data_IF_994827085443
#
_entry.id   IF_994827085443
#
_cell.length_a   1.000
_cell.length_b   1.000
_cell.length_c   1.000
_cell.angle_alpha   90.00
_cell.angle_beta   90.00
_cell.angle_gamma   90.00
#
_symmetry.space_group_name_H-M   'P 1'
#
loop_
_entity.id
_entity.type
_entity.pdbx_description
1 polymer ?
#
# COMPACT_ATOMS: atom_id res chain seq x y z
N UNK A 1 9.06 -26.60 2.52
CA UNK A 1 7.77 -26.29 3.75
C UNK A 1 6.81 -26.86 2.51
N UNK A 2 5.52 -26.06 3.52
CA UNK A 2 4.25 -26.31 2.08
C UNK A 2 3.59 -24.66 2.61
N UNK A 3 3.66 -24.11 1.47
CA UNK A 3 3.47 -22.75 1.39
C UNK A 3 1.46 -22.63 1.07
N UNK A 4 0.89 -21.66 1.17
CA UNK A 4 -0.79 -21.83 1.23
C UNK A 4 -0.91 -20.37 0.73
N UNK A 5 -1.80 -20.57 -0.52
CA UNK A 5 -2.16 -18.75 -1.13
C UNK A 5 -3.21 -19.24 -1.00
N UNK A 6 -4.14 -18.20 -0.30
CA UNK A 6 -6.02 -18.22 -0.29
C UNK A 6 -6.08 -17.40 -1.01
N UNK A 7 -7.64 -17.27 -1.53
CA UNK A 7 -8.45 -16.29 -2.27
C UNK A 7 -8.43 -15.10 -0.97
N UNK A 8 -8.34 -13.60 -1.28
CA UNK A 8 -8.92 -12.89 -0.84
C UNK A 8 -10.02 -12.92 -0.30
N UNK A 9 -10.31 -12.53 0.96
CA UNK A 9 -11.62 -12.05 1.21
C UNK A 9 -12.49 -11.18 1.52
N UNK A 10 -11.25 -10.01 1.87
CA UNK A 10 -11.59 -8.42 2.29
C UNK A 10 -12.35 -7.87 0.83
N UNK A 11 -13.44 -7.02 0.93
CA UNK A 11 -14.51 -6.53 0.07
C UNK A 11 -13.53 -5.62 -0.93
N UNK A 12 -13.53 -6.10 -2.05
CA UNK A 12 -13.09 -5.23 -3.42
C UNK A 12 -11.16 -5.57 -3.17
N UNK A 13 -11.23 -6.68 -2.55
CA UNK A 13 -9.89 -7.02 -2.86
C UNK A 13 -9.48 -8.18 -3.88
N UNK A 14 -9.08 -8.00 -5.27
CA UNK A 14 -8.84 -9.09 -6.09
C UNK A 14 -7.34 -9.20 -6.65
N UNK A 15 -6.68 -8.69 -5.73
CA UNK A 15 -5.49 -9.77 -5.39
C UNK A 15 -5.03 -10.51 -5.04
N UNK A 16 -3.87 -11.13 -5.73
CA UNK A 16 -3.76 -12.62 -4.62
C UNK A 16 -1.98 -12.67 -4.20
N UNK A 17 -1.98 -13.99 -2.90
CA UNK A 17 -0.61 -13.64 -2.36
C UNK A 17 0.63 -13.92 -3.45
N UNK A 18 0.45 -15.15 -4.26
CA UNK A 18 1.20 -15.26 -4.99
C UNK A 18 1.14 -15.65 -6.76
N UNK A 19 2.05 -15.44 -7.06
CA UNK A 19 1.28 -15.42 -9.26
C UNK A 19 1.68 -16.78 -9.12
N UNK A 20 1.46 -17.60 -10.56
CA UNK A 20 1.61 -18.31 -11.02
C UNK A 20 3.22 -18.59 -11.35
N UNK A 21 3.80 -17.57 -11.66
CA UNK A 21 5.22 -17.36 -11.91
C UNK A 21 6.06 -17.48 -10.34
N UNK A 22 5.63 -16.81 -9.40
CA UNK A 22 5.68 -16.89 -8.42
C UNK A 22 5.75 -18.52 -7.45
N UNK A 23 4.99 -19.27 -7.67
CA UNK A 23 4.72 -20.77 -7.56
C UNK A 23 6.02 -21.38 -8.11
N UNK A 24 6.16 -21.40 -9.61
CA UNK A 24 7.03 -21.88 -10.42
C UNK A 24 8.24 -21.79 -9.25
N UNK A 25 8.57 -20.60 -8.97
CA UNK A 25 10.07 -20.32 -8.49
C UNK A 25 9.73 -21.65 -7.24
N UNK A 26 9.21 -21.12 -6.63
CA UNK A 26 9.35 -22.30 -4.85
C UNK A 26 8.93 -23.65 -4.91
N UNK A 27 8.64 -23.60 -6.47
CA UNK A 27 8.76 -25.44 -6.63
C UNK A 27 9.69 -25.66 -7.39
N UNK A 28 10.75 -24.99 -7.61
CA UNK A 28 11.71 -24.69 -8.29
C UNK A 28 13.03 -24.99 -7.32
N UNK A 29 12.55 -24.38 -6.22
CA UNK A 29 13.02 -24.70 -4.98
C UNK A 29 13.22 -25.90 -3.77
N UNK A 30 12.27 -26.81 -4.55
CA UNK A 30 11.49 -28.23 -3.87
C UNK A 30 10.67 -27.70 -2.54
N UNK A 31 9.70 -26.72 -2.73
CA UNK A 31 8.81 -26.48 -2.02
C UNK A 31 7.81 -26.70 -2.81
N UNK A 32 6.66 -26.76 -1.42
CA UNK A 32 4.67 -27.02 -2.30
C UNK A 32 4.37 -26.28 -2.28
N UNK A 33 3.02 -26.27 -2.68
CA UNK A 33 2.23 -25.23 -2.62
C UNK A 33 1.27 -25.44 -3.25
N UNK A 34 0.14 -25.06 -2.13
CA UNK A 34 -1.02 -24.89 -2.26
C UNK A 34 -2.12 -23.62 -2.54
N UNK A 35 -3.18 -23.50 -3.80
CA UNK A 35 -3.58 -22.75 -3.57
C UNK A 35 -5.22 -22.92 -3.57
N UNK A 36 -6.09 -22.01 -3.27
CA UNK A 36 -7.40 -21.91 -2.59
C UNK A 36 -8.25 -22.00 -4.58
N UNK A 37 -9.05 -22.73 -4.63
CA UNK A 37 -9.68 -22.71 -6.02
C UNK A 37 -10.33 -21.46 -6.27
N UNK A 38 -9.92 -20.70 -7.24
CA UNK A 38 -10.01 -19.34 -7.98
C UNK A 38 -9.56 -18.07 -7.05
N UNK A 39 -8.66 -18.15 -6.33
CA UNK A 39 -8.03 -17.70 -5.62
C UNK A 39 -7.12 -16.10 -6.76
N UNK A 40 -6.86 -16.83 -7.63
CA UNK A 40 -6.36 -15.64 -8.96
C UNK A 40 -6.85 -15.30 -10.03
N UNK A 41 -8.59 -15.97 -9.99
CA UNK A 41 -9.80 -15.48 -11.51
C UNK A 41 -9.19 -13.98 -11.41
N UNK A 42 -10.01 -13.01 -10.45
CA UNK A 42 -9.64 -11.76 -11.01
C UNK A 42 -9.07 -10.99 -11.33
N UNK A 43 -7.74 -11.56 -11.82
CA UNK A 43 -6.27 -11.35 -12.89
C UNK A 43 -6.23 -12.44 -13.91
N UNK A 44 -7.30 -12.91 -13.65
CA UNK A 44 -6.74 -14.22 -14.80
C UNK A 44 -5.89 -15.20 -14.67
N UNK A 45 -5.21 -15.03 -13.58
CA UNK A 45 -4.51 -16.48 -12.71
C UNK A 45 -5.64 -17.82 -12.45
N UNK A 46 -5.82 -18.72 -13.47
CA UNK A 46 -6.81 -19.62 -13.40
C UNK A 46 -6.04 -20.21 -12.09
N UNK A 47 -7.18 -21.52 -11.47
CA UNK A 47 -6.74 -22.74 -11.34
C UNK A 47 -5.64 -23.40 -11.72
N UNK A 48 -5.81 -24.03 -13.23
CA UNK A 48 -5.54 -24.26 -14.64
C UNK A 48 -3.76 -23.83 -14.59
N UNK A 49 -3.72 -22.46 -14.45
CA UNK A 49 -2.37 -21.83 -14.89
C UNK A 49 -1.40 -22.04 -12.89
N UNK A 50 -1.95 -22.10 -12.30
CA UNK A 50 -1.29 -22.85 -10.62
C UNK A 50 -1.11 -23.93 -10.99
N UNK A 51 -2.04 -24.77 -11.17
CA UNK A 51 -1.56 -26.19 -11.53
C UNK A 51 -0.24 -26.49 -12.55
N UNK A 52 -0.40 -26.01 -13.62
CA UNK A 52 0.63 -25.52 -14.81
C UNK A 52 2.14 -25.10 -14.04
N UNK A 53 2.07 -24.37 -12.96
CA UNK A 53 3.44 -23.94 -12.25
C UNK A 53 3.77 -25.10 -11.17
N UNK A 54 3.01 -25.84 -11.23
CA UNK A 54 2.96 -26.70 -9.98
C UNK A 54 2.61 -26.80 -8.89
N UNK A 55 1.65 -25.98 -8.54
CA UNK A 55 0.72 -25.96 -7.28
C UNK A 55 -0.45 -27.34 -7.23
N UNK A 56 -0.72 -27.29 -6.10
CA UNK A 56 -1.93 -28.18 -5.81
C UNK A 56 -3.36 -27.21 -5.73
N UNK A 57 -4.57 -27.24 -6.36
CA UNK A 57 -5.35 -26.87 -5.57
C UNK A 57 -6.13 -27.18 -4.61
N UNK A 58 -6.66 -26.48 -3.70
CA UNK A 58 -7.48 -27.08 -2.67
C UNK A 58 -9.30 -26.24 -2.27
N UNK A 59 -9.89 -26.99 -2.12
CA UNK A 59 -11.58 -26.32 -2.28
C UNK A 59 -11.80 -25.19 -1.28
N UNK A 60 -11.22 -25.24 -0.20
CA UNK A 60 -11.80 -24.45 1.06
C UNK A 60 -10.44 -23.54 1.18
N UNK A 61 -10.56 -22.55 2.07
CA UNK A 61 -9.66 -21.80 3.34
C UNK A 61 -9.04 -22.51 4.09
N UNK A 62 -10.09 -22.96 4.87
CA UNK A 62 -10.01 -23.99 5.63
C UNK A 62 -8.99 -25.63 5.96
N UNK A 63 -9.19 -26.04 4.45
CA UNK A 63 -8.12 -26.86 4.20
C UNK A 63 -6.34 -26.17 4.02
N UNK A 64 -6.54 -25.55 3.54
CA UNK A 64 -5.67 -24.40 3.08
C UNK A 64 -4.53 -24.01 4.81
N UNK A 65 -5.16 -23.65 5.30
CA UNK A 65 -4.94 -23.01 6.37
C UNK A 65 -4.72 -24.36 7.31
N UNK A 66 -5.08 -25.39 7.41
CA UNK A 66 -5.06 -26.43 8.61
C UNK A 66 -3.59 -27.45 8.03
N UNK A 67 -3.37 -27.11 6.44
CA UNK A 67 -2.11 -28.03 6.05
C UNK A 67 -0.86 -26.62 5.90
N UNK A 68 -0.92 -25.94 5.52
CA UNK A 68 0.14 -24.97 5.29
C UNK A 68 1.00 -24.66 6.74
N UNK A 69 2.57 -24.58 6.25
CA UNK A 69 3.32 -24.15 6.89
C UNK A 69 3.54 -22.83 7.17
N UNK A 70 3.12 -22.09 5.88
CA UNK A 70 3.26 -20.48 5.81
C UNK A 70 2.10 -20.15 4.53
N UNK A 71 1.44 -19.55 5.71
CA UNK A 71 0.17 -18.14 4.74
C UNK A 71 0.84 -16.94 3.80
N UNK A 72 0.46 -16.75 2.26
CA UNK A 72 1.24 -15.91 2.13
C UNK A 72 -0.15 -15.22 1.48
N UNK A 73 -0.53 -13.96 1.67
CA UNK A 73 -1.68 -13.08 1.67
C UNK A 73 -1.24 -11.80 1.16
N UNK A 74 -2.31 -10.88 0.89
CA UNK A 74 -2.17 -9.52 0.22
C UNK A 74 -2.83 -8.67 1.33
N UNK A 75 -3.49 -8.90 2.38
CA UNK A 75 -4.25 -8.35 3.13
C UNK A 75 -4.28 -8.99 4.72
N UNK A 76 -4.68 -7.83 5.45
CA UNK A 76 -4.72 -8.68 7.25
C UNK A 76 -6.14 -9.66 7.09
N UNK A 77 -5.61 -10.78 7.65
CA UNK A 77 -7.00 -12.00 8.16
C UNK A 77 -7.98 -11.19 8.30
N UNK A 78 -9.44 -11.67 7.67
CA UNK A 78 -10.18 -10.52 8.22
C UNK A 78 -11.18 -12.13 9.54
N UNK A 79 -12.49 -11.53 10.21
CA UNK A 79 -13.04 -11.87 11.58
C UNK A 79 -13.06 -13.60 11.28
N UNK A 80 -13.45 -13.90 9.97
CA UNK A 80 -14.13 -15.24 9.23
C UNK A 80 -12.46 -15.85 9.51
N UNK A 81 -11.31 -15.81 9.20
CA UNK A 81 -10.09 -15.77 9.23
C UNK A 81 -9.24 -16.35 10.23
N UNK A 82 -9.88 -15.77 11.41
CA UNK A 82 -8.85 -15.84 12.41
C UNK A 82 -8.99 -17.08 12.99
N UNK A 83 -10.21 -17.85 13.26
CA UNK A 83 -9.96 -19.34 13.85
C UNK A 83 -9.63 -20.57 13.09
N UNK A 84 -8.78 -19.87 11.97
CA UNK A 84 -7.87 -20.66 10.94
C UNK A 84 -6.70 -20.76 11.17
N UNK A 85 -6.35 -19.80 11.78
CA UNK A 85 -4.80 -19.62 12.47
C UNK A 85 -4.69 -20.59 12.84
N UNK A 86 -3.04 -21.55 12.84
CA UNK A 86 -2.55 -22.14 13.67
C UNK A 86 -1.35 -21.32 14.54
N UNK A 87 -1.00 -22.06 15.74
CA UNK A 87 -0.18 -21.86 16.45
C UNK A 87 1.56 -22.12 15.45
N UNK A 88 2.33 -21.85 15.68
CA UNK A 88 3.60 -22.24 14.82
C UNK A 88 3.25 -21.78 12.99
N UNK A 89 2.18 -21.43 12.59
CA UNK A 89 2.27 -20.77 11.50
C UNK A 89 2.49 -19.63 11.08
N UNK A 90 3.63 -19.46 9.82
CA UNK A 90 4.10 -18.22 9.35
C UNK A 90 2.56 -17.34 8.72
N UNK A 91 2.35 -16.16 8.78
CA UNK A 91 1.32 -15.53 8.25
C UNK A 91 2.57 -14.05 7.87
N UNK A 92 2.45 -14.34 5.76
CA UNK A 92 3.00 -13.32 5.68
C UNK A 92 2.66 -12.34 5.05
N UNK A 93 1.97 -11.00 5.44
CA UNK A 93 0.73 -10.11 4.56
C UNK A 93 0.95 -8.75 5.21
N UNK A 94 -0.01 -7.87 4.84
CA UNK A 94 0.03 -6.47 5.32
C UNK A 94 -1.01 -6.73 6.37
N UNK A 95 -0.32 -5.92 7.15
CA UNK A 95 -1.41 -6.32 8.51
C UNK A 95 -2.13 -5.10 9.11
N UNK A 96 -1.38 -4.23 9.45
CA UNK A 96 -1.64 -2.58 9.81
C UNK A 96 -2.19 -2.51 11.16
N UNK A 97 -1.38 -3.60 12.16
CA UNK A 97 -2.09 -3.78 13.47
C UNK A 97 -2.33 -2.72 14.53
N UNK A 98 -1.28 -1.28 14.15
CA UNK A 98 -1.47 -0.47 15.21
C UNK A 98 -3.14 0.31 15.07
N UNK A 99 -3.59 0.25 14.45
CA UNK A 99 -5.37 0.50 14.58
C UNK A 99 -6.60 -0.20 14.86
N UNK A 100 -5.85 -1.39 14.41
CA UNK A 100 -6.60 -2.64 14.99
C UNK A 100 -6.48 -3.73 16.14
N UNK A 101 -6.93 -3.58 16.81
CA UNK A 101 -6.45 -4.32 18.62
C UNK A 101 -7.52 -5.32 18.31
N UNK A 102 -8.44 -5.96 17.13
CA UNK A 102 -9.25 -6.71 17.09
C UNK A 102 -8.46 -7.85 16.86
N UNK A 103 -7.69 -7.54 15.59
CA UNK A 103 -7.06 -7.99 14.71
C UNK A 103 -5.64 -8.69 15.61
N UNK A 104 -4.89 -7.98 16.22
CA UNK A 104 -3.66 -8.28 17.41
C UNK A 104 -4.02 -9.35 17.91
N UNK A 105 -5.21 -8.40 19.00
CA UNK A 105 -5.38 -9.86 19.99
C UNK A 105 -6.06 -11.69 18.61
N UNK A 106 -6.47 -11.12 17.82
CA UNK A 106 -6.73 -12.56 17.25
C UNK A 106 -5.10 -13.18 16.58
N UNK A 107 -4.18 -12.43 16.20
CA UNK A 107 -3.52 -13.26 16.20
C UNK A 107 -2.37 -13.40 17.41
N UNK A 108 -2.54 -12.34 18.25
CA UNK A 108 -1.87 -13.26 19.69
C UNK A 108 -2.23 -14.37 20.49
N UNK A 109 -3.74 -14.59 20.21
CA UNK A 109 -4.04 -15.68 20.64
C UNK A 109 -3.82 -16.72 19.71
N UNK A 110 -4.01 -17.23 18.59
CA UNK A 110 -3.82 -18.29 17.35
C UNK A 110 -2.04 -18.66 17.40
N UNK A 111 -1.15 -17.79 18.41
CA UNK A 111 0.10 -18.65 18.62
C UNK A 111 0.55 -18.25 17.28
N UNK A 112 0.06 -18.04 16.17
CA UNK A 112 1.07 -17.50 14.97
C UNK A 112 2.31 -16.82 15.14
N UNK A 113 2.90 -17.08 13.78
CA UNK A 113 4.32 -15.93 13.65
C UNK A 113 3.48 -14.75 12.36
N UNK A 114 3.51 -13.61 12.75
CA UNK A 114 3.01 -12.70 12.08
C UNK A 114 4.03 -12.35 11.43
N UNK A 115 4.68 -11.82 10.36
CA UNK A 115 5.32 -10.62 9.61
C UNK A 115 4.71 -10.11 8.43
N UNK A 116 4.91 -8.97 8.65
CA UNK A 116 4.09 -7.24 8.02
C UNK A 116 4.83 -6.98 6.80
N UNK A 117 4.24 -7.15 6.00
CA UNK A 117 5.29 -6.43 4.76
C UNK A 117 5.06 -4.98 5.05
N UNK A 118 4.49 -4.26 5.19
CA UNK A 118 4.85 -2.73 5.67
C UNK A 118 5.87 -2.17 6.73
N UNK A 119 6.37 -3.36 7.19
CA UNK A 119 6.95 -3.41 8.54
C UNK A 119 8.55 -3.62 8.26
N UNK A 120 8.69 -4.90 7.09
CA UNK A 120 9.76 -5.13 6.34
C UNK A 120 10.84 -3.85 6.21
N UNK A 121 12.35 -3.85 6.08
CA UNK A 121 12.78 -2.88 5.86
C UNK A 121 14.07 -2.71 4.87
N UNK A 122 14.81 -2.32 4.59
CA UNK A 122 16.06 -2.03 3.18
C UNK A 122 16.78 -1.63 3.87
N UNK A 123 18.36 -1.76 3.52
CA UNK A 123 19.55 -0.99 3.63
C UNK A 123 19.36 0.12 3.58
N UNK A 124 18.43 0.97 2.52
CA UNK A 124 18.52 2.04 2.08
C UNK A 124 17.99 2.68 3.24
N UNK A 125 16.81 2.05 4.20
CA UNK A 125 16.08 2.97 5.10
C UNK A 125 14.70 3.00 4.87
N UNK A 126 14.23 2.37 3.40
CA UNK A 126 12.84 2.22 2.84
C UNK A 126 12.44 1.27 3.85
N UNK A 127 11.14 0.91 2.84
CA UNK A 127 10.01 0.03 3.12
C UNK A 127 9.76 -0.98 1.75
N UNK A 128 10.41 -1.89 1.40
CA UNK A 128 10.92 -2.53 -0.03
C UNK A 128 9.59 -3.05 -0.49
N UNK A 129 8.56 -3.50 0.44
CA UNK A 129 7.57 -4.09 0.43
C UNK A 129 6.30 -3.50 0.14
N UNK A 130 6.49 -2.35 0.65
CA UNK A 130 5.61 -1.04 0.85
C UNK A 130 5.67 -0.41 -0.56
N UNK A 131 6.84 0.26 -1.00
CA UNK A 131 6.94 0.75 -2.08
C UNK A 131 6.67 0.46 -3.54
N UNK A 132 6.20 -1.01 -3.87
CA UNK A 132 5.56 -0.96 -5.11
C UNK A 132 3.70 -0.65 -4.89
N UNK A 133 2.93 -0.71 -3.80
CA UNK A 133 1.95 -0.25 -3.71
C UNK A 133 1.96 1.26 -3.79
N UNK A 134 2.93 1.56 -3.23
CA UNK A 134 2.78 3.55 -3.39
C UNK A 134 3.69 4.11 -4.49
N UNK A 135 3.86 3.47 -5.11
CA UNK A 135 4.04 3.54 -6.78
C UNK A 135 3.08 3.44 -7.58
N UNK A 136 2.10 1.95 -7.27
CA UNK A 136 1.03 2.35 -7.57
C UNK A 136 -0.20 3.09 -7.85
N UNK A 137 -0.22 3.41 -6.31
CA UNK A 137 -1.05 4.55 -5.71
C UNK A 137 -0.71 5.73 -6.33
N UNK A 138 0.89 5.87 -6.35
CA UNK A 138 1.19 7.34 -6.84
C UNK A 138 0.47 7.91 -8.40
N UNK A 139 0.52 6.86 -8.76
CA UNK A 139 0.74 6.85 -10.56
C UNK A 139 -1.26 6.89 -10.85
N UNK A 140 -1.94 5.98 -10.28
CA UNK A 140 -3.40 5.86 -10.20
C UNK A 140 -3.74 7.48 -9.56
N UNK A 141 -3.22 8.43 -8.45
CA UNK A 141 -3.99 9.03 -8.13
C UNK A 141 -4.06 10.24 -9.15
N UNK A 142 -3.05 10.67 -10.14
CA UNK A 142 -3.17 11.50 -11.27
C UNK A 142 -4.28 10.60 -12.42
N UNK A 143 -4.35 9.44 -12.67
CA UNK A 143 -5.81 8.91 -13.24
C UNK A 143 -6.85 9.20 -12.87
N UNK A 144 -7.05 8.83 -11.65
CA UNK A 144 -8.40 8.70 -10.80
C UNK A 144 -8.99 10.67 -10.77
N UNK A 145 -7.50 11.35 -10.32
CA UNK A 145 -7.47 12.97 -10.12
C UNK A 145 -8.23 13.60 -11.43
N UNK A 146 -7.71 13.25 -12.57
CA UNK A 146 -7.65 13.62 -14.02
C UNK A 146 -9.15 13.23 -14.19
N UNK A 147 -9.79 11.94 -14.00
CA UNK A 147 -11.37 11.54 -14.13
C UNK A 147 -12.06 12.06 -13.50
N UNK A 148 -11.89 13.30 -12.32
CA UNK A 148 -12.79 13.47 -11.04
C UNK A 148 -12.52 14.68 -11.54
N UNK A 149 -11.90 15.40 -12.85
CA UNK A 149 -11.80 17.16 -13.07
C UNK A 149 -12.90 17.00 -14.17
N UNK A 150 -13.03 15.86 -14.97
CA UNK A 150 -14.25 15.76 -15.72
C UNK A 150 -15.31 16.43 -15.35
N UNK A 151 -16.22 17.17 -16.17
CA UNK A 151 -17.41 18.05 -15.44
C UNK A 151 -18.46 16.73 -15.40
N UNK A 152 -19.08 15.48 -16.27
CA UNK A 152 -19.77 14.70 -15.67
C UNK A 152 -19.29 14.20 -14.04
N UNK A 153 -18.03 14.09 -13.63
CA UNK A 153 -17.76 13.74 -12.54
C UNK A 153 -17.58 14.96 -11.34
N UNK A 154 -18.26 15.80 -11.89
CA UNK A 154 -18.19 16.87 -10.80
C UNK A 154 -17.21 17.88 -10.20
N UNK A 155 -15.91 17.74 -11.50
CA UNK A 155 -15.17 18.55 -11.91
C UNK A 155 -15.24 19.91 -12.20
N UNK A 156 -13.94 20.77 -12.66
CA UNK A 156 -14.12 21.94 -13.25
C UNK A 156 -13.83 21.89 -15.09
N UNK A 157 -13.91 20.75 -15.49
CA UNK A 157 -13.76 20.53 -16.60
C UNK A 157 -12.32 20.17 -17.24
N UNK A 158 -11.47 20.59 -16.28
CA UNK A 158 -9.86 20.98 -16.91
C UNK A 158 -8.80 19.50 -17.11
N UNK A 159 -9.25 19.74 -18.72
CA UNK A 159 -8.00 18.77 -19.23
C UNK A 159 -6.64 19.05 -18.82
N UNK A 160 -5.92 17.82 -18.19
CA UNK A 160 -4.39 17.93 -17.77
C UNK A 160 -3.97 18.73 -18.97
N UNK A 161 -3.45 18.08 -19.55
CA UNK A 161 -2.75 18.70 -20.82
C UNK A 161 -2.92 19.76 -21.68
N UNK A 162 -3.97 20.65 -21.48
CA UNK A 162 -4.61 21.53 -22.19
C UNK A 162 -4.59 21.08 -23.90
N UNK A 163 -4.47 21.67 -24.55
CA UNK A 163 -3.96 21.72 -26.06
C UNK A 163 -3.40 23.23 -26.47
N UNK A 164 -2.97 23.12 -27.67
CA UNK A 164 -2.63 24.31 -27.83
C UNK A 164 -3.23 25.58 -28.15
N UNK A 165 -2.54 26.70 -27.41
CA UNK A 165 -4.08 28.16 -27.34
C UNK A 165 -4.49 27.71 -25.65
N UNK A 166 -4.71 26.93 -24.78
CA UNK A 166 -5.41 26.32 -23.88
C UNK A 166 -4.19 26.10 -22.55
N UNK A 167 -4.07 26.67 -21.57
CA UNK A 167 -3.54 26.37 -20.31
C UNK A 167 -3.66 24.90 -19.62
N UNK A 168 -2.97 24.25 -19.57
CA UNK A 168 -2.80 22.96 -18.72
C UNK A 168 -3.32 23.45 -17.81
N UNK A 169 -3.34 21.87 -16.90
CA UNK A 169 -3.92 21.89 -15.73
C UNK A 169 -2.95 22.15 -14.69
N UNK A 170 -2.55 22.87 -13.44
CA UNK A 170 -2.04 22.51 -12.28
C UNK A 170 -2.50 21.68 -11.30
N UNK A 171 -1.25 20.63 -11.08
CA UNK A 171 -0.96 19.77 -10.40
C UNK A 171 0.11 20.43 -9.59
N UNK A 172 -0.68 20.22 -7.51
CA UNK A 172 0.23 20.55 -6.66
C UNK A 172 0.41 19.21 -5.77
N UNK A 173 1.30 18.35 -5.80
CA UNK A 173 1.61 16.82 -5.21
C UNK A 173 2.55 17.58 -3.56
N UNK A 174 1.83 17.15 -2.65
CA UNK A 174 2.15 17.33 -1.29
C UNK A 174 2.48 16.40 -0.71
N UNK A 175 4.18 15.92 -0.43
CA UNK A 175 5.24 14.90 -0.29
C UNK A 175 5.82 14.09 -1.77
N UNK A 176 7.54 14.52 -1.60
CA UNK A 176 8.25 13.88 -2.75
C UNK A 176 8.66 12.19 -2.66
N UNK A 177 8.17 11.56 -1.45
CA UNK A 177 8.37 10.68 -1.66
C UNK A 177 7.98 9.34 -2.85
N UNK A 178 7.48 7.98 -2.19
CA UNK A 178 7.56 6.99 -3.60
C UNK A 178 6.27 7.44 -4.21
N UNK A 179 4.96 7.56 -3.70
CA UNK A 179 4.04 8.11 -4.10
C UNK A 179 4.01 9.23 -4.26
N UNK A 180 4.60 10.34 -3.94
CA UNK A 180 4.65 12.19 -5.21
C UNK A 180 5.42 11.62 -6.09
N UNK A 181 6.72 11.04 -5.83
CA UNK A 181 7.23 11.05 -7.42
C UNK A 181 6.50 10.16 -8.65
N UNK A 182 5.36 9.59 -8.42
CA UNK A 182 5.18 8.62 -9.45
C UNK A 182 4.14 9.50 -9.72
N UNK A 183 2.84 10.20 -8.55
CA UNK A 183 2.07 11.20 -8.91
C UNK A 183 2.63 12.27 -10.10
N UNK A 184 3.99 12.78 -9.71
CA UNK A 184 4.75 13.74 -10.95
C UNK A 184 4.91 13.12 -12.19
N UNK A 185 5.31 11.79 -12.32
CA UNK A 185 5.80 11.28 -13.62
C UNK A 185 4.69 11.27 -14.15
N UNK A 186 3.47 10.65 -13.85
CA UNK A 186 2.46 10.90 -14.51
C UNK A 186 1.44 11.85 -14.76
N UNK A 187 1.90 13.02 -13.77
CA UNK A 187 1.06 14.30 -13.97
C UNK A 187 1.29 14.85 -15.27
N UNK A 188 3.39 14.97 -15.14
CA UNK A 188 4.42 15.69 -16.33
C UNK A 188 3.30 14.90 -17.41
N UNK A 189 3.69 13.51 -17.41
CA UNK A 189 3.04 12.52 -18.69
C UNK A 189 1.75 12.85 -19.03
N UNK A 190 1.14 13.50 -18.93
CA UNK A 190 0.22 14.53 -18.83
C UNK A 190 0.07 15.75 -19.56
N UNK A 191 1.10 16.40 -19.13
CA UNK A 191 1.57 17.48 -19.50
C UNK A 191 1.50 18.82 -19.38
N UNK A 192 0.77 18.46 -17.34
CA UNK A 192 0.48 19.00 -16.82
C UNK A 192 1.33 19.96 -16.41
N UNK A 193 1.13 21.18 -15.22
CA UNK A 193 1.87 21.97 -14.57
C UNK A 193 1.92 21.44 -13.52
N UNK A 194 3.30 21.06 -12.95
CA UNK A 194 3.42 20.35 -11.87
C UNK A 194 4.60 21.20 -10.83
N UNK A 195 3.89 21.00 -9.54
CA UNK A 195 4.69 21.60 -8.58
C UNK A 195 4.82 20.43 -7.05
N UNK A 196 5.89 20.18 -6.89
CA UNK A 196 6.18 19.24 -5.67
C UNK A 196 6.40 20.04 -4.46
N UNK A 197 5.91 19.97 -3.51
CA UNK A 197 6.48 20.56 -1.62
C UNK A 197 6.67 19.24 -1.08
N UNK A 198 7.97 19.73 -0.34
CA UNK A 198 8.76 18.67 0.45
C UNK A 198 9.73 19.46 1.40
N UNK A 199 9.81 18.64 2.99
CA UNK A 199 10.44 19.71 3.58
C UNK A 199 11.91 18.98 3.50
N UNK A 200 12.02 18.04 2.78
CA UNK A 200 13.57 17.85 2.21
C UNK A 200 14.28 18.27 1.07
N UNK A 201 14.82 19.31 1.42
CA UNK A 201 15.54 19.72 0.65
C UNK A 201 16.73 18.66 -0.28
N UNK A 202 17.17 18.07 0.61
CA UNK A 202 18.05 16.74 -0.29
C UNK A 202 16.84 16.13 -1.48
N UNK A 203 15.43 15.76 -0.99
CA UNK A 203 14.60 15.10 -1.90
C UNK A 203 14.34 15.82 -3.38
N UNK A 204 13.94 17.43 -2.47
CA UNK A 204 13.21 18.47 -3.69
C UNK A 204 14.63 18.40 -4.73
N UNK A 205 15.83 18.51 -4.18
CA UNK A 205 16.92 18.35 -5.59
C UNK A 205 17.20 17.44 -6.19
N UNK A 206 16.90 15.99 -5.53
CA UNK A 206 16.81 14.45 -6.28
C UNK A 206 15.61 14.54 -6.62
N UNK A 207 14.67 15.22 -6.94
CA UNK A 207 13.59 15.70 -8.09
C UNK A 207 14.24 16.39 -9.17
N UNK A 208 14.64 17.66 -8.43
CA UNK A 208 14.75 18.34 -9.74
C UNK A 208 15.74 17.57 -10.55
N UNK A 209 16.65 17.25 -10.30
CA UNK A 209 17.60 16.53 -10.94
C UNK A 209 17.16 15.48 -11.66
N UNK A 210 16.08 14.55 -11.49
CA UNK A 210 15.40 13.14 -12.22
C UNK A 210 14.44 13.92 -13.33
N UNK A 211 13.97 15.70 -12.94
CA UNK A 211 13.00 15.55 -13.54
C UNK A 211 13.23 17.06 -14.89
N UNK A 212 14.58 17.64 -14.56
CA UNK A 212 14.59 18.87 -14.58
C UNK A 212 13.68 20.22 -14.42
N UNK A 213 14.03 21.33 -15.15
CA UNK A 213 13.23 22.41 -14.57
C UNK A 213 12.05 22.36 -15.69
N UNK A 214 11.44 21.37 -15.67
CA UNK A 214 10.12 21.61 -15.82
C UNK A 214 9.51 20.71 -14.88
N UNK A 215 9.92 20.06 -13.84
CA UNK A 215 9.20 20.24 -12.14
C UNK A 215 9.29 21.28 -11.61
N UNK A 216 8.43 21.66 -11.06
CA UNK A 216 8.40 22.89 -10.15
C UNK A 216 9.22 22.39 -8.33
N UNK A 217 9.60 22.89 -7.46
CA UNK A 217 9.82 22.33 -6.47
C UNK A 217 9.68 23.53 -5.42
N UNK A 218 9.23 23.33 -4.15
CA UNK A 218 8.64 24.58 -3.50
C UNK A 218 9.02 23.93 -2.05
N UNK A 219 9.82 24.48 -1.42
CA UNK A 219 9.99 24.17 0.30
C UNK A 219 8.81 23.73 0.93
N UNK A 220 8.39 22.64 1.67
CA UNK A 220 7.21 22.83 2.82
C UNK A 220 7.00 23.67 3.48
N UNK A 221 6.02 24.88 3.55
CA UNK A 221 5.65 25.66 4.73
C UNK A 221 4.52 25.97 4.16
N UNK A 222 3.92 26.25 5.85
CA UNK A 222 2.11 26.75 5.46
C UNK A 222 2.08 27.55 4.75
N UNK A 223 2.46 28.71 4.35
CA UNK A 223 2.31 29.76 3.17
C UNK A 223 2.46 29.25 2.11
N UNK A 224 3.60 28.19 1.76
CA UNK A 224 3.68 27.42 0.52
C UNK A 224 2.90 26.65 0.26
N UNK A 225 2.39 25.78 1.13
CA UNK A 225 1.16 25.01 1.09
C UNK A 225 -0.23 25.56 0.42
N UNK A 226 -0.14 26.67 1.47
CA UNK A 226 -1.63 27.17 0.86
C UNK A 226 -1.40 27.79 -0.47
N UNK A 227 -0.75 28.47 -1.20
CA UNK A 227 -0.63 29.07 -2.38
C UNK A 227 -0.85 27.42 -3.14
N UNK A 228 0.17 26.91 -3.08
CA UNK A 228 0.09 25.61 -4.16
C UNK A 228 -1.18 24.97 -4.20
N UNK A 229 -1.78 24.95 -3.02
CA UNK A 229 -3.02 24.20 -3.01
C UNK A 229 -4.42 24.92 -3.09
N UNK A 230 -4.50 26.27 -3.11
CA UNK A 230 -5.36 27.17 -3.40
C UNK A 230 -5.49 27.66 -5.36
N UNK A 231 -4.37 27.62 -5.58
CA UNK A 231 -4.15 27.44 -7.02
C UNK A 231 -4.28 26.69 -7.99
N UNK A 232 -4.10 25.22 -7.25
CA UNK A 232 -4.18 23.92 -8.02
C UNK A 232 -5.89 23.53 -8.29
N UNK A 233 -5.88 22.40 -9.60
CA UNK A 233 -6.37 22.11 -10.34
C UNK A 233 -7.16 20.67 -9.89
N UNK A 234 -5.66 20.08 -9.25
CA UNK A 234 -5.59 18.74 -8.59
C UNK A 234 -4.37 18.82 -7.82
N UNK A 235 -5.00 19.05 -6.64
CA UNK A 235 -4.10 18.29 -5.07
C UNK A 235 -3.65 16.91 -4.82
N UNK A 236 -3.06 16.37 -4.59
CA UNK A 236 -2.12 14.69 -4.37
C UNK A 236 -1.50 14.67 -3.11
N UNK A 237 -2.24 14.25 -1.96
CA UNK A 237 -1.41 14.28 -0.83
C UNK A 237 -0.87 13.07 -0.98
N UNK A 238 0.56 13.00 -0.70
CA UNK A 238 1.28 11.88 -0.45
C UNK A 238 2.20 11.65 0.28
N UNK A 239 1.89 12.24 1.24
CA UNK A 239 2.56 12.74 2.74
C UNK A 239 2.64 11.07 3.60
N UNK A 240 3.51 10.43 3.84
CA UNK A 240 3.42 9.04 4.89
C UNK A 240 4.19 9.39 5.96
N UNK A 241 4.52 9.23 7.05
CA UNK A 241 5.14 9.28 8.44
C UNK A 241 5.01 7.85 8.75
N UNK A 242 5.88 7.05 8.77
CA UNK A 242 6.52 5.71 8.80
C UNK A 242 5.68 5.49 10.14
N UNK A 243 4.67 4.54 10.67
CA UNK A 243 4.13 4.02 11.89
C UNK A 243 3.51 4.94 12.64
N UNK A 244 2.91 6.33 12.02
CA UNK A 244 2.15 7.32 12.43
C UNK A 244 0.68 7.94 11.67
N UNK A 245 -0.11 8.23 12.14
CA UNK A 245 -0.71 9.12 11.21
C UNK A 245 -0.63 10.14 10.39
N UNK A 246 -0.96 9.94 9.16
CA UNK A 246 -0.69 11.53 8.44
C UNK A 246 -0.65 12.55 9.14
N UNK A 247 -0.09 13.61 9.08
CA UNK A 247 -0.32 14.77 9.41
C UNK A 247 -1.27 15.70 8.49
N UNK A 248 -1.81 16.66 9.45
CA UNK A 248 -2.99 17.64 8.74
C UNK A 248 -2.37 18.40 8.24
N UNK A 249 -2.08 18.54 7.08
CA UNK A 249 -0.85 19.79 5.96
C UNK A 249 -1.90 20.52 5.39
N UNK A 250 -3.02 20.48 4.49
CA UNK A 250 -3.96 21.26 4.41
C UNK A 250 -5.26 21.57 4.87
N UNK A 251 -5.50 22.52 5.65
CA UNK A 251 -7.17 22.87 6.33
C UNK A 251 -7.73 22.71 5.20
N UNK A 252 -9.22 23.02 6.14
CA UNK A 252 -10.19 23.41 5.96
C UNK A 252 -10.76 24.68 4.91
N UNK A 253 -9.71 25.64 5.89
CA UNK A 253 -9.98 27.13 5.33
C UNK A 253 -9.24 26.96 3.73
N UNK A 254 -8.32 25.93 3.51
CA UNK A 254 -7.82 26.28 2.23
C UNK A 254 -8.14 25.54 1.13
N UNK A 255 -9.07 24.46 1.47
CA UNK A 255 -9.93 23.29 0.41
C UNK A 255 -11.00 24.45 0.31
N UNK A 256 -11.81 25.15 1.09
CA UNK A 256 -12.73 26.71 0.43
C UNK A 256 -12.31 27.56 -0.07
N UNK A 257 -10.88 27.92 -0.24
CA UNK A 257 -10.33 28.81 -1.36
C UNK A 257 -9.98 28.81 -2.79
N UNK A 258 -10.11 27.45 -2.77
CA UNK A 258 -10.18 26.47 -3.46
C UNK A 258 -11.31 26.93 -4.84
N UNK A 259 -10.79 26.88 -6.21
CA UNK A 259 -11.59 26.95 -7.73
C UNK A 259 -13.11 26.23 -7.43
N UNK A 260 -14.01 25.88 -7.20
CA UNK A 260 -15.15 25.08 -7.12
C UNK A 260 -14.93 24.24 -8.69
N UNK A 261 -14.75 22.88 -7.56
CA UNK A 261 -14.56 22.04 -9.10
C UNK A 261 -13.09 21.10 -9.36
N UNK A 262 -12.44 22.23 -8.37
CA UNK A 262 -11.00 21.70 -8.23
C UNK A 262 -11.30 19.90 -7.30
N UNK A 263 -9.95 19.25 -7.48
CA UNK A 263 -9.75 17.80 -7.02
C UNK A 263 -8.99 17.79 -6.04
N UNK A 264 -9.42 17.18 -5.22
CA UNK A 264 -8.15 16.82 -4.40
C UNK A 264 -8.38 15.19 -4.08
N UNK A 265 -6.93 14.86 -3.96
CA UNK A 265 -6.77 12.93 -4.38
C UNK A 265 -6.17 12.59 -2.51
N UNK A 266 -6.59 12.17 -2.28
CA UNK A 266 -5.89 11.91 -0.49
C UNK A 266 -5.48 10.34 -0.27
N UNK A 267 -3.93 10.32 -1.10
CA UNK A 267 -3.22 8.74 -0.92
C UNK A 267 -3.19 8.66 0.49
N UNK A 268 -2.80 9.47 1.53
CA UNK A 268 -2.45 8.97 2.53
C UNK A 268 -3.87 8.59 3.74
N UNK A 269 -4.81 8.48 2.92
CA UNK A 269 -6.17 8.02 3.71
C UNK A 269 -6.14 6.91 4.13
N UNK A 270 -5.04 5.93 3.85
CA UNK A 270 -4.93 5.05 4.75
C UNK A 270 -4.80 4.81 6.14
N UNK A 271 -3.63 6.27 6.41
CA UNK A 271 -3.52 6.84 7.55
C UNK A 271 -4.30 7.85 8.51
N UNK A 272 -5.72 7.73 8.10
CA UNK A 272 -5.98 9.20 8.49
C UNK A 272 -6.12 10.56 7.30
N UNK A 273 -5.29 10.43 6.33
CA UNK A 273 -5.53 11.19 5.43
C UNK A 273 -4.71 12.58 5.99
N UNK A 274 -4.42 13.19 4.32
CA UNK A 274 -3.65 14.44 4.98
C UNK A 274 -4.30 15.90 5.17
N UNK A 275 -5.60 15.55 4.03
CA UNK A 275 -6.24 17.09 4.70
C UNK A 275 -7.34 16.53 5.89
N UNK A 276 -7.29 18.08 6.44
CA UNK A 276 -8.69 17.78 7.42
C UNK A 276 -9.90 17.79 6.98
N UNK A 277 -10.67 17.87 5.98
CA UNK A 277 -12.14 17.33 5.09
C UNK A 277 -11.76 15.82 4.21
N UNK A 278 -10.69 15.28 4.83
CA UNK A 278 -10.58 14.07 3.86
C UNK A 278 -11.65 13.05 5.06
N UNK A 279 -12.17 12.38 4.34
CA UNK A 279 -12.95 11.08 5.04
C UNK A 279 -12.82 9.82 4.00
N UNK A 280 -12.51 8.33 4.65
CA UNK A 280 -12.30 7.27 3.95
C UNK A 280 -13.69 7.00 2.33
N UNK A 281 -13.17 6.55 1.72
CA UNK A 281 -14.41 6.35 0.18
C UNK A 281 -13.94 4.77 0.17
N UNK A 282 -14.88 4.29 -1.04
CA UNK A 282 -14.58 3.14 -1.53
C UNK A 282 -14.30 3.41 -3.04
N UNK A 283 -14.15 1.81 -3.35
CA UNK A 283 -14.12 1.76 -5.02
C UNK A 283 -15.50 1.84 -5.70
N UNK A 284 -16.52 1.52 -5.68
CA UNK A 284 -18.02 1.87 -5.07
C UNK A 284 -18.14 2.98 -5.72
N UNK A 285 -17.98 3.56 -4.21
CA UNK A 285 -18.43 5.61 -4.21
C UNK A 285 -17.23 6.36 -3.88
N UNK A 286 -16.54 6.45 -4.70
CA UNK A 286 -14.94 6.94 -4.57
C UNK A 286 -14.87 8.62 -3.98
N UNK A 287 -15.66 9.23 -4.61
CA UNK A 287 -15.71 10.71 -4.10
C UNK A 287 -16.89 11.44 -3.44
N UNK A 288 -16.41 12.62 -2.94
CA UNK A 288 -17.40 13.26 -2.42
C UNK A 288 -17.07 15.03 -2.68
N UNK A 289 -17.89 15.68 -2.59
CA UNK A 289 -17.91 17.06 -2.35
C UNK A 289 -17.71 18.27 -1.22
N UNK A 290 -16.85 18.75 -1.39
CA UNK A 290 -16.70 19.51 0.15
C UNK A 290 -16.32 21.04 -0.08
N UNK A 291 -17.54 22.07 0.20
CA UNK A 291 -17.09 23.26 -0.17
C UNK A 291 -16.93 23.51 -1.87
N UNK A 292 -17.09 22.84 -2.54
CA UNK A 292 -17.05 22.60 -4.14
C UNK A 292 -16.20 22.26 -4.50
N UNK A 293 -15.32 21.32 -3.84
CA UNK A 293 -13.90 20.57 -4.12
C UNK A 293 -14.47 19.16 -4.31
N UNK A 294 -13.85 18.50 -5.22
CA UNK A 294 -14.16 17.06 -5.48
C UNK A 294 -13.05 16.49 -4.56
N UNK A 295 -13.40 15.77 -3.49
CA UNK A 295 -12.13 14.49 -2.45
C UNK A 295 -12.38 13.20 -3.49
N UNK A 296 -11.13 12.86 -3.39
CA UNK A 296 -11.02 11.55 -3.68
C UNK A 296 -10.14 10.91 -2.66
N UNK A 297 -10.78 9.69 -1.90
CA UNK A 297 -10.34 9.23 -0.44
C UNK A 297 -10.20 7.88 -0.37
N UNK A 298 -9.70 7.00 -1.62
CA UNK A 298 -9.84 5.68 -1.65
C UNK A 298 -9.05 4.94 -0.68
N UNK A 299 -9.70 3.97 0.16
CA UNK A 299 -8.29 3.42 1.15
C UNK A 299 -7.82 2.15 0.36
N UNK A 300 -7.93 1.92 -0.79
CA UNK A 300 -6.94 0.58 -1.34
C UNK A 300 -7.28 1.09 -2.24
N UNK A 301 -5.86 2.29 -3.49
CA UNK A 301 -6.35 2.80 -4.58
C UNK A 301 -5.64 1.24 -5.79
N UNK A 302 -4.63 0.58 -4.92
CA UNK A 302 -3.70 -0.05 -5.91
C UNK A 302 -4.73 -1.41 -5.84
N UNK A 303 -6.09 -1.54 -5.25
CA UNK A 303 -7.10 -2.52 -5.58
C UNK A 303 -7.89 -2.32 -6.85
N UNK A 304 -7.94 -1.50 -7.88
CA UNK A 304 -8.60 -1.18 -8.58
C UNK A 304 -7.57 -1.39 -9.90
N UNK A 305 -6.08 -1.78 -10.03
CA UNK A 305 -5.67 -2.72 -10.88
C UNK A 305 -4.72 -3.86 -10.33
N UNK A 306 -5.55 -4.45 -9.77
CA UNK A 306 -4.98 -5.68 -9.06
C UNK A 306 -4.00 -6.82 -9.87
N UNK A 307 -4.23 -6.26 -11.08
CA UNK A 307 -2.87 -7.72 -11.89
C UNK A 307 -2.28 -6.79 -11.73
N UNK A 308 -1.68 -5.13 -11.94
CA UNK A 308 -0.16 -4.79 -11.80
C UNK A 308 -0.21 -5.00 -10.61
N UNK A 309 -0.83 -4.78 -9.90
CA UNK A 309 -0.26 -4.48 -8.26
C UNK A 309 0.11 -6.20 -8.03
N UNK A 310 -0.66 -7.36 -8.05
CA UNK A 310 -0.34 -8.69 -8.06
C UNK A 310 1.34 -8.61 -8.42
N UNK A 311 1.50 -8.62 -9.75
CA UNK A 311 2.68 -9.08 -10.10
C UNK A 311 3.91 -8.08 -9.65
N UNK A 312 3.94 -6.70 -9.23
CA UNK A 312 4.40 -5.85 -8.09
C UNK A 312 4.80 -5.65 -7.25
N UNK A 313 3.92 -6.66 -6.47
CA UNK A 313 3.87 -6.81 -4.78
C UNK A 313 4.98 -8.73 -5.02
N UNK A 314 4.43 -9.42 -5.66
CA UNK A 314 4.61 -10.33 -5.71
C UNK A 314 6.35 -10.37 -6.25
N UNK A 315 7.03 -9.67 -7.23
CA UNK A 315 8.72 -9.25 -7.63
C UNK A 315 9.07 -8.33 -6.31
N UNK A 316 8.89 -7.74 -5.10
CA UNK A 316 9.11 -7.77 -4.13
C UNK A 316 9.04 -8.69 -3.25
N UNK A 317 8.04 -9.10 -3.03
CA UNK A 317 7.87 -10.27 -1.71
C UNK A 317 8.99 -11.73 -1.81
N UNK A 318 8.71 -12.50 -3.16
CA UNK A 318 9.29 -13.04 -3.50
C UNK A 318 10.39 -13.77 -3.16
N UNK A 319 11.77 -13.30 -3.48
CA UNK A 319 12.76 -12.78 -2.48
C UNK A 319 12.72 -13.26 -0.82
N UNK A 320 11.50 -12.76 0.01
CA UNK A 320 11.72 -12.89 1.34
C UNK A 320 10.45 -14.24 1.41
N UNK A 321 9.71 -14.27 0.46
CA UNK A 321 8.85 -16.00 0.67
C UNK A 321 9.64 -17.10 0.58
N UNK A 322 10.74 -16.43 -0.01
CA UNK A 322 11.61 -17.78 -0.22
C UNK A 322 12.50 -18.33 0.38
N UNK A 323 12.94 -16.93 1.10
CA UNK A 323 14.12 -16.82 2.17
C UNK A 323 13.63 -17.21 3.27
N UNK A 324 12.14 -17.23 3.85
CA UNK A 324 11.35 -18.07 4.84
C UNK A 324 11.24 -19.20 4.12
N UNK A 325 11.19 -19.88 3.30
CA UNK A 325 11.08 -21.12 2.77
C UNK A 325 12.05 -22.35 2.65
N UNK A 326 13.15 -21.64 2.36
CA UNK A 326 14.70 -22.12 2.11
C UNK A 326 15.52 -22.64 3.02
N UNK A 327 14.74 -21.52 4.27
CA UNK A 327 15.67 -21.60 5.27
C UNK A 327 14.41 -21.80 6.42
N UNK A 328 14.70 -22.33 7.85
CA UNK A 328 13.69 -22.52 9.49
C UNK A 328 13.66 -20.72 9.49
N UNK A 329 12.38 -20.79 9.47
CA UNK A 329 12.22 -19.33 9.45
C UNK A 329 12.55 -18.51 10.55
N UNK A 330 12.91 -19.23 11.95
CA UNK A 330 13.74 -18.52 12.88
C UNK A 330 15.28 -18.03 12.64
N UNK A 331 15.78 -19.05 11.83
CA UNK A 331 17.00 -18.69 10.68
C UNK A 331 17.21 -17.62 10.06
N UNK A 332 15.80 -17.93 8.85
CA UNK A 332 15.93 -16.62 8.26
C UNK A 332 15.70 -15.41 8.77
N UNK A 333 15.36 -15.09 10.16
CA UNK A 333 15.05 -14.48 10.96
C UNK A 333 16.10 -13.40 11.15
N UNK A 334 16.92 -14.38 11.96
CA UNK A 334 18.00 -13.92 12.34
C UNK A 334 19.35 -14.06 11.36
N UNK A 335 19.26 -14.31 10.17
CA UNK A 335 20.49 -14.08 9.48
C UNK A 335 19.52 -12.42 8.88
N UNK A 336 18.51 -12.13 8.58
CA UNK A 336 18.49 -10.94 8.12
C UNK A 336 17.51 -9.82 9.10
N UNK A 337 18.60 -8.89 9.74
CA UNK A 337 17.55 -7.61 10.48
C UNK A 337 16.53 -7.37 9.63
N UNK A 338 16.24 -6.84 8.51
CA UNK A 338 15.42 -6.16 7.90
C UNK A 338 14.18 -6.86 7.82
N UNK A 339 14.08 -8.24 7.76
CA UNK A 339 13.03 -9.24 7.71
C UNK A 339 12.25 -9.33 9.22
N UNK A 340 13.75 -9.33 10.10
CA UNK A 340 13.21 -9.15 11.92
C UNK A 340 12.68 -8.42 11.86
N UNK A 341 12.42 -6.79 11.62
CA UNK A 341 12.10 -5.61 11.95
C UNK A 341 10.27 -6.09 11.08
N UNK A 342 10.03 -7.02 10.41
CA UNK A 342 8.58 -7.02 9.80
C UNK A 342 8.07 -8.16 10.72
N UNK A 343 8.88 -8.86 11.98
CA UNK A 343 8.18 -9.55 12.63
C UNK A 343 7.20 -9.16 13.73
N UNK A 344 5.82 -8.87 13.56
CA UNK A 344 4.82 -8.19 14.17
C UNK A 344 4.46 -8.96 15.47
N UNK A 345 4.48 -10.38 15.38
CA UNK A 345 3.82 -11.00 16.32
C UNK A 345 4.97 -12.16 16.48
N UNK A 346 4.87 -12.78 17.41
CA UNK A 346 5.52 -14.32 17.51
C UNK A 346 5.26 -14.73 18.97
N UNK A 347 4.31 -16.07 18.74
CA UNK A 347 3.65 -17.11 19.39
C UNK A 347 2.93 -16.37 20.79
N UNK A 348 1.99 -14.89 20.75
CA UNK A 348 1.17 -14.44 21.78
C UNK A 348 2.34 -13.45 22.73
N UNK A 349 3.17 -12.88 21.84
CA UNK A 349 4.08 -11.56 21.97
C UNK A 349 3.95 -10.76 21.12
N UNK A 350 4.38 -9.51 21.22
CA UNK A 350 4.57 -8.69 20.03
C UNK A 350 5.52 -8.10 20.19
N UNK A 351 5.88 -8.13 19.16
CA UNK A 351 7.65 -7.85 18.81
C UNK A 351 7.74 -6.47 18.00
N UNK A 352 6.59 -5.97 17.39
CA UNK A 352 6.80 -4.66 16.71
C UNK A 352 6.52 -3.97 18.12
N UNK A 353 7.78 -2.48 18.36
CA UNK A 353 7.63 -1.66 19.15
C UNK A 353 6.47 -0.65 18.82
N UNK A 354 6.37 0.18 18.08
CA UNK A 354 5.35 0.96 17.56
C UNK A 354 3.60 0.40 17.37
N UNK A 355 3.55 -0.74 17.63
CA UNK A 355 2.33 -1.51 17.19
C UNK A 355 2.45 -1.68 19.09
N UNK A 356 3.24 -2.01 19.66
CA UNK A 356 3.05 -1.99 21.10
C UNK A 356 2.66 -1.41 21.74
N UNK A 357 3.16 -0.31 21.61
CA UNK A 357 3.00 1.42 22.07
C UNK A 357 1.58 1.80 21.90
N UNK A 358 1.30 1.62 20.06
CA UNK A 358 0.07 2.35 20.01
C UNK A 358 -1.46 1.41 20.53
N UNK A 359 -1.29 -0.35 20.32
CA UNK A 359 -2.21 -0.56 20.86
C UNK A 359 -2.23 -0.99 22.79
N UNK A 360 -1.18 -0.27 23.41
CA UNK A 360 -0.70 -0.20 24.84
C UNK A 360 -0.72 -2.09 25.36
N UNK A 361 0.13 -2.30 24.40
CA UNK A 361 0.15 -3.80 24.53
C UNK A 361 1.79 -3.58 25.30
N UNK A 362 2.90 -4.87 25.94
CA UNK A 362 4.13 -5.26 26.29
C UNK A 362 4.40 -5.01 24.66
N UNK A 363 5.88 -4.80 25.20
CA UNK A 363 6.79 -5.06 23.76
C UNK A 363 7.70 -6.11 24.35
N UNK A 364 8.32 -7.00 23.24
CA UNK A 364 8.91 -7.89 23.67
C UNK A 364 9.66 -7.86 22.41
N UNK A 365 11.41 -8.26 22.83
CA UNK A 365 12.64 -8.54 21.77
C UNK A 365 12.32 -9.51 21.26
N UNK A 366 11.94 -9.50 19.36
CA UNK A 366 12.12 -10.43 18.64
C UNK A 366 13.49 -11.41 18.63
N UNK A 367 14.57 -10.49 18.97
CA UNK A 367 15.86 -11.27 19.41
C UNK A 367 15.56 -12.22 20.46
N UNK A 368 15.46 -11.70 21.43
CA UNK A 368 15.48 -12.47 22.36
C UNK A 368 14.21 -13.73 22.41
N UNK A 369 13.33 -13.82 21.66
CA UNK A 369 12.20 -14.69 21.47
C UNK A 369 12.37 -16.12 20.61
N UNK A 370 13.82 -15.32 19.73
CA UNK A 370 13.98 -16.17 18.69
C UNK A 370 15.35 -17.20 18.92
N UNK A 371 16.11 -16.83 20.01
CA UNK A 371 16.67 -17.57 20.71
C UNK A 371 16.56 -19.00 21.73
#
# INVERSE_FOLDING_TARGET
>A
MLVGVPKEVKIEEYRVGLTPYSVKELIGHGHEVIVQHNAGDAINFTDSSYQMAGARIVETAAELYQCADMIVKVKEPQAIEYPLLREGQILFTYLHLAPDPTQAQALLQSGCIAIAYETVTSLDEGLPLLAPMSQVAGRLAIQAGAHCLEKPSGGNGVLLGGVPGVYPGKVAVIGGGVVGTNAIRMAMGKEAQVTVLDKSLRRLQELNLQFGGRLNTAYSTEASIEQYVVEADLVVGAVLVPGKAAPKLVSHEMIRRMQPGSVVVDVAIDQGGCFETSRPTTHKDPTFTMDGVVHYCVSNMPGAVPRTATLALNNATLPFVTLLADKDYRRALLDNPHLLNGLNVYRGHITHEGVAADLGLPYDNPLALLQ
#
